data_IF_557112846560
#
_entry.id   IF_557112846560
#
_cell.length_a   1.000
_cell.length_b   1.000
_cell.length_c   1.000
_cell.angle_alpha   90.00
_cell.angle_beta   90.00
_cell.angle_gamma   90.00
#
_symmetry.space_group_name_H-M   'P 1'
#
loop_
_entity.id
_entity.type
_entity.pdbx_description
1 polymer ?
#
# COMPACT_ATOMS: atom_id res chain seq x y z
N UNK A 1 10.26 48.49 -62.03
CA UNK A 1 11.22 48.99 -60.57
C UNK A 1 9.69 48.43 -59.20
N UNK A 2 9.48 47.34 -59.00
CA UNK A 2 8.37 46.62 -58.69
C UNK A 2 9.31 46.45 -56.80
N UNK A 3 8.81 47.06 -55.82
CA UNK A 3 8.56 47.98 -54.47
C UNK A 3 8.37 46.22 -53.99
N UNK A 4 9.32 45.24 -53.28
CA UNK A 4 9.04 43.90 -52.23
C UNK A 4 8.61 44.47 -50.86
N UNK A 5 7.59 44.48 -50.70
CA UNK A 5 7.21 44.62 -48.97
C UNK A 5 7.49 43.60 -48.22
N UNK A 6 8.52 43.93 -47.09
CA UNK A 6 8.79 42.96 -46.43
C UNK A 6 7.86 42.97 -45.18
N UNK A 7 7.10 41.33 -44.76
CA UNK A 7 6.21 41.22 -44.05
C UNK A 7 7.13 40.49 -42.73
N UNK A 8 7.37 41.26 -41.65
CA UNK A 8 8.03 40.90 -40.48
C UNK A 8 7.02 40.36 -39.69
N UNK A 9 7.13 38.98 -39.28
CA UNK A 9 6.22 38.00 -38.65
C UNK A 9 6.66 37.79 -37.21
N UNK A 10 6.21 38.83 -36.68
CA UNK A 10 6.34 38.75 -34.91
C UNK A 10 5.82 37.65 -33.91
N UNK A 11 6.53 36.46 -33.96
CA UNK A 11 6.53 35.38 -32.92
C UNK A 11 6.41 35.68 -31.67
N UNK A 12 4.93 35.64 -30.79
CA UNK A 12 5.20 36.25 -29.77
C UNK A 12 4.92 34.77 -28.85
N UNK A 13 6.34 34.35 -28.41
CA UNK A 13 6.48 33.18 -27.25
C UNK A 13 5.57 33.35 -26.18
N UNK A 14 4.71 32.70 -26.22
CA UNK A 14 4.07 32.68 -24.90
C UNK A 14 4.51 31.63 -23.72
N UNK A 15 5.30 32.32 -22.88
CA UNK A 15 6.31 31.55 -22.00
C UNK A 15 5.13 31.43 -20.29
N UNK A 16 4.34 30.09 -20.87
CA UNK A 16 3.61 29.82 -19.50
C UNK A 16 4.26 29.58 -18.57
N UNK A 17 5.05 30.60 -17.33
CA UNK A 17 5.64 30.22 -16.37
C UNK A 17 4.93 29.33 -15.38
N UNK A 18 4.60 28.22 -15.06
CA UNK A 18 4.69 27.33 -14.41
C UNK A 18 5.14 27.87 -12.92
N UNK A 19 4.48 28.24 -11.83
CA UNK A 19 5.12 28.87 -10.63
C UNK A 19 5.18 27.30 -9.97
N UNK A 20 6.27 27.31 -9.47
CA UNK A 20 6.60 26.09 -8.57
C UNK A 20 5.59 25.98 -7.18
N UNK A 21 5.12 24.99 -6.87
CA UNK A 21 4.34 24.94 -5.95
C UNK A 21 4.64 25.41 -5.20
N UNK A 22 4.23 25.39 -3.34
CA UNK A 22 5.07 25.39 -2.53
C UNK A 22 5.23 24.51 -1.35
N UNK A 23 6.60 24.54 -2.28
CA UNK A 23 7.20 23.18 -1.26
C UNK A 23 6.94 23.43 0.80
N UNK A 24 6.23 22.47 0.64
CA UNK A 24 5.72 22.09 2.23
C UNK A 24 7.09 22.09 3.22
N UNK A 25 7.31 22.06 3.93
CA UNK A 25 8.71 22.35 4.96
C UNK A 25 9.06 20.75 5.36
N UNK A 26 10.09 20.33 4.99
CA UNK A 26 10.25 19.07 5.34
C UNK A 26 10.86 19.04 6.46
N UNK A 27 9.94 18.04 7.03
CA UNK A 27 10.32 17.94 8.57
C UNK A 27 11.37 17.04 8.50
N UNK A 28 12.67 17.24 9.11
CA UNK A 28 13.94 16.81 9.20
C UNK A 28 13.94 15.55 10.19
N UNK A 29 13.94 14.06 10.10
CA UNK A 29 13.66 13.29 10.97
C UNK A 29 13.38 12.00 10.31
N UNK A 30 13.64 10.56 11.13
CA UNK A 30 13.48 9.21 10.17
C UNK A 30 12.04 9.38 10.03
N UNK A 31 11.61 9.15 8.54
CA UNK A 31 9.97 9.77 8.25
C UNK A 31 9.29 8.47 8.44
N UNK A 32 8.26 7.59 8.92
CA UNK A 32 7.61 6.73 8.68
C UNK A 32 6.22 7.26 7.99
N UNK A 33 5.88 6.69 6.89
CA UNK A 33 4.85 7.12 5.93
C UNK A 33 3.76 6.30 5.70
N UNK A 34 2.93 5.71 6.26
CA UNK A 34 1.74 5.16 6.09
C UNK A 34 1.04 5.10 5.00
N UNK A 35 1.08 4.11 4.27
CA UNK A 35 0.42 4.37 2.91
C UNK A 35 -1.24 3.92 3.01
N UNK A 36 -2.24 4.08 2.55
CA UNK A 36 -3.62 3.41 2.86
C UNK A 36 -4.25 4.10 2.02
N UNK A 37 -4.65 2.65 1.00
CA UNK A 37 -5.11 2.77 -0.31
C UNK A 37 -6.74 3.07 -0.86
N UNK A 38 -7.45 1.93 -0.02
CA UNK A 38 -9.03 1.82 -0.74
C UNK A 38 -9.58 3.02 0.13
N UNK A 39 -10.80 4.10 -0.27
CA UNK A 39 -11.22 5.08 -0.27
C UNK A 39 -11.80 4.98 1.14
N UNK A 40 -12.34 3.51 1.37
CA UNK A 40 -13.13 3.60 2.65
C UNK A 40 -12.53 3.23 3.77
N UNK A 41 -11.13 2.57 3.44
CA UNK A 41 -10.40 2.64 4.91
C UNK A 41 -9.21 4.15 5.18
N UNK A 42 -9.30 4.68 4.19
CA UNK A 42 -8.82 5.80 4.11
C UNK A 42 -10.01 6.95 5.18
N UNK A 43 -11.13 6.47 4.79
CA UNK A 43 -12.41 7.18 5.14
C UNK A 43 -12.83 6.84 6.90
N UNK A 44 -11.95 5.69 7.01
CA UNK A 44 -12.46 4.86 8.58
C UNK A 44 -11.11 5.44 9.19
N UNK A 45 -9.67 6.00 8.82
CA UNK A 45 -8.47 6.53 9.07
C UNK A 45 -9.16 7.88 9.71
N UNK A 46 -9.63 8.80 9.03
CA UNK A 46 -9.78 9.89 9.13
C UNK A 46 -11.36 10.49 10.40
N UNK A 47 -12.03 8.92 10.47
CA UNK A 47 -12.62 9.53 11.20
C UNK A 47 -12.23 8.81 12.93
N UNK A 48 -11.32 8.37 12.70
CA UNK A 48 -10.76 8.08 14.26
C UNK A 48 -9.13 8.34 14.28
N UNK A 49 -8.86 9.56 13.50
CA UNK A 49 -7.72 11.20 13.19
C UNK A 49 -8.48 12.18 12.99
N UNK A 50 -8.97 13.01 14.15
CA UNK A 50 -10.19 14.12 13.58
C UNK A 50 -9.26 15.38 13.78
N UNK A 51 -7.97 15.54 14.07
CA UNK A 51 -8.10 16.54 14.68
C UNK A 51 -6.50 17.06 13.46
N UNK A 52 -6.25 16.53 12.52
CA UNK A 52 -4.94 16.86 12.53
C UNK A 52 -5.51 17.46 10.64
N UNK A 53 -4.88 18.94 10.44
CA UNK A 53 -4.57 19.34 9.34
C UNK A 53 -4.70 18.11 7.57
N UNK A 54 -5.32 18.26 6.90
CA UNK A 54 -4.95 17.41 5.60
C UNK A 54 -4.60 18.19 4.61
N UNK A 55 -3.96 17.88 3.95
CA UNK A 55 -3.47 18.41 2.94
C UNK A 55 -3.01 17.22 1.39
N UNK A 56 -3.34 17.96 0.14
CA UNK A 56 -3.48 17.54 -1.29
C UNK A 56 -2.64 17.12 -1.77
N UNK A 57 -2.76 16.01 -2.49
CA UNK A 57 -1.33 15.66 -3.65
C UNK A 57 -2.11 15.22 -4.72
N UNK A 58 -1.53 15.06 -5.91
CA UNK A 58 -2.15 14.26 -7.33
C UNK A 58 -2.73 12.90 -7.10
N UNK A 59 -2.07 12.10 -5.86
CA UNK A 59 -2.95 10.88 -5.81
C UNK A 59 -4.12 10.58 -4.79
N UNK A 60 -4.28 11.78 -3.80
CA UNK A 60 -4.89 11.89 -2.37
C UNK A 60 -4.77 12.63 -1.44
N UNK A 61 -5.14 12.47 0.06
CA UNK A 61 -4.82 13.17 0.81
C UNK A 61 -3.78 12.95 1.55
N UNK A 62 -2.98 13.45 2.89
CA UNK A 62 -2.19 13.33 3.45
C UNK A 62 -2.30 14.83 4.67
N UNK A 63 -1.83 13.45 6.09
CA UNK A 63 -1.68 14.24 7.10
C UNK A 63 -0.44 13.88 8.18
N UNK A 64 0.02 14.53 8.99
CA UNK A 64 0.88 13.88 9.86
C UNK A 64 -0.11 13.88 11.32
N UNK A 65 0.28 12.70 11.98
CA UNK A 65 -0.11 12.30 13.05
C UNK A 65 0.92 11.07 13.95
N UNK A 66 1.02 11.69 15.02
CA UNK A 66 1.76 11.48 16.72
C UNK A 66 1.13 9.98 17.08
N UNK A 67 1.89 9.01 16.31
CA UNK A 67 1.19 7.50 16.73
C UNK A 67 2.59 6.99 18.22
N UNK A 68 2.09 7.24 19.37
CA UNK A 68 2.70 7.24 20.21
C UNK A 68 4.18 8.14 20.72
N UNK A 69 5.19 8.36 20.45
CA UNK A 69 6.80 8.74 20.60
C UNK A 69 6.70 9.05 18.64
N UNK A 70 6.48 8.76 17.74
CA UNK A 70 6.75 8.70 16.35
C UNK A 70 5.71 9.83 15.53
N UNK A 71 6.22 10.22 14.82
CA UNK A 71 6.18 11.60 14.41
C UNK A 71 5.55 10.74 12.84
N UNK A 72 4.37 10.44 12.03
CA UNK A 72 3.83 9.43 10.94
C UNK A 72 2.85 10.23 10.02
N UNK A 73 3.80 10.04 8.66
CA UNK A 73 2.51 10.97 7.66
C UNK A 73 1.75 9.22 7.58
N UNK A 74 -0.14 9.72 7.35
CA UNK A 74 -0.53 8.77 6.45
C UNK A 74 -0.89 9.76 5.57
N UNK A 75 -0.61 8.55 4.49
CA UNK A 75 -1.48 8.97 2.89
C UNK A 75 -2.08 8.35 2.18
N UNK A 76 -3.44 8.65 1.46
CA UNK A 76 -4.20 8.44 0.54
C UNK A 76 -3.66 8.12 -0.70
N UNK A 77 -3.53 6.91 -1.19
CA UNK A 77 -2.94 6.08 -2.13
C UNK A 77 -3.58 6.05 -3.26
N UNK A 78 -4.52 5.82 -3.06
CA UNK A 78 -5.73 5.49 -4.07
C UNK A 78 -5.41 3.71 -4.42
N UNK A 79 -7.29 3.48 -5.21
CA UNK A 79 -7.40 1.72 -4.89
C UNK A 79 -6.49 1.41 -6.49
N UNK A 80 -6.51 0.44 -6.35
CA UNK A 80 -5.99 -0.84 -6.99
C UNK A 80 -4.35 -0.58 -7.54
N UNK A 81 -3.36 -1.19 -8.37
CA UNK A 81 -2.37 -1.45 -8.96
C UNK A 81 -1.66 0.15 -9.12
N UNK A 82 -2.17 0.24 -10.39
CA UNK A 82 -2.16 1.86 -10.99
C UNK A 82 -2.10 2.73 -10.08
N UNK A 83 -2.68 3.29 -8.96
CA UNK A 83 -2.98 3.99 -7.92
C UNK A 83 -1.75 3.77 -7.16
N UNK A 84 -2.20 2.61 -6.86
CA UNK A 84 -0.94 2.26 -5.48
C UNK A 84 0.65 2.25 -5.82
N UNK A 85 1.22 1.98 -7.08
CA UNK A 85 2.20 2.22 -7.15
C UNK A 85 2.71 3.45 -7.74
N UNK A 86 1.99 4.10 -8.53
CA UNK A 86 2.27 5.82 -8.88
C UNK A 86 2.31 6.51 -6.92
N UNK A 87 1.02 6.16 -6.49
CA UNK A 87 1.34 6.52 -5.10
C UNK A 87 2.43 6.26 -4.08
N UNK A 88 3.22 5.06 -3.99
CA UNK A 88 4.62 4.38 -3.56
C UNK A 88 5.75 5.49 -4.19
N UNK A 89 5.57 5.83 -5.26
CA UNK A 89 6.63 6.27 -5.91
C UNK A 89 6.48 7.83 -5.53
N UNK A 90 5.72 8.26 -5.81
CA UNK A 90 5.35 9.84 -5.18
C UNK A 90 5.69 9.77 -3.84
N UNK A 91 5.41 9.12 -2.54
CA UNK A 91 5.78 8.57 -1.20
C UNK A 91 6.94 9.03 -1.07
N UNK A 92 7.67 8.46 -2.02
CA UNK A 92 9.28 7.70 -2.02
C UNK A 92 10.05 8.98 -2.62
N UNK A 93 9.78 9.91 -3.52
CA UNK A 93 10.03 10.77 -3.99
C UNK A 93 10.16 12.38 -3.09
N UNK A 94 9.29 12.52 -2.81
CA UNK A 94 8.34 13.33 -1.81
C UNK A 94 8.80 13.63 -0.57
N UNK A 95 8.80 12.35 0.38
CA UNK A 95 9.02 12.27 1.67
C UNK A 95 10.25 10.99 2.02
N UNK A 96 11.07 10.81 1.18
CA UNK A 96 11.91 9.95 1.92
C UNK A 96 11.95 9.48 2.75
N UNK A 97 10.84 8.08 2.75
CA UNK A 97 10.68 7.38 4.54
C UNK A 97 11.86 6.84 4.09
N UNK A 98 12.03 6.59 5.60
CA UNK A 98 13.44 5.33 6.53
C UNK A 98 12.12 4.53 6.76
N UNK A 99 11.01 4.10 6.59
CA UNK A 99 9.71 3.37 6.62
C UNK A 99 9.12 3.67 6.04
N UNK A 100 8.82 3.03 4.81
CA UNK A 100 7.00 2.65 4.04
C UNK A 100 6.30 1.66 5.15
N UNK A 101 5.07 1.79 4.92
CA UNK A 101 4.32 1.14 6.08
C UNK A 101 2.81 0.89 5.06
N UNK A 102 2.23 -0.19 4.51
CA UNK A 102 0.87 -0.61 4.12
C UNK A 102 0.02 -1.24 4.99
N UNK A 103 -0.95 -0.10 5.41
CA UNK A 103 -2.10 -0.73 6.02
C UNK A 103 -3.50 -0.97 5.41
N UNK A 104 -3.82 -1.58 5.27
CA UNK A 104 -4.87 -2.05 4.68
C UNK A 104 -5.85 -2.92 5.32
N UNK A 105 -7.28 -3.62 4.41
CA UNK A 105 -7.97 -5.00 4.57
C UNK A 105 -7.29 -6.16 3.32
N UNK A 106 -7.54 -7.63 3.99
CA UNK A 106 -7.34 -8.29 2.85
C UNK A 106 -8.79 -8.69 3.18
N UNK A 107 -8.58 -10.15 1.88
CA UNK A 107 -9.90 -11.13 1.89
C UNK A 107 -8.89 -12.57 2.99
N UNK A 108 -9.54 -12.83 3.57
CA UNK A 108 -8.76 -14.41 4.18
C UNK A 108 -9.90 -15.53 3.34
N UNK A 109 -8.44 -16.75 3.19
CA UNK A 109 -8.80 -17.25 2.66
C UNK A 109 -9.60 -18.42 3.17
N UNK A 110 -10.83 -19.03 3.56
CA UNK A 110 -11.82 -20.00 4.18
C UNK A 110 -11.33 -20.93 4.38
N UNK A 111 -10.82 -21.31 5.91
CA UNK A 111 -10.74 -22.44 6.47
C UNK A 111 -8.73 -22.42 7.44
N UNK A 112 -8.55 -21.18 6.52
CA UNK A 112 -7.06 -20.45 6.88
C UNK A 112 -6.83 -19.51 7.65
N UNK A 113 -7.74 -18.67 7.48
CA UNK A 113 -7.77 -17.49 8.09
C UNK A 113 -8.83 -17.18 9.08
N UNK A 114 -9.01 -16.13 10.11
CA UNK A 114 -10.55 -15.62 10.42
C UNK A 114 -10.46 -13.93 10.50
N UNK A 115 -11.93 -13.55 10.95
CA UNK A 115 -11.09 -12.20 10.57
C UNK A 115 -11.07 -11.51 11.37
N UNK A 116 -10.29 -10.61 11.71
CA UNK A 116 -9.43 -9.83 12.67
C UNK A 116 -8.31 -9.96 12.39
N UNK A 117 -7.43 -11.87 11.88
CA UNK A 117 -6.32 -11.91 11.78
C UNK A 117 -5.76 -10.93 11.19
N UNK A 118 -4.77 -10.81 11.68
CA UNK A 118 -3.38 -9.60 10.79
C UNK A 118 -1.84 -10.44 9.98
N UNK A 119 -2.44 -9.80 8.71
CA UNK A 119 -1.45 -10.60 7.90
C UNK A 119 -0.21 -9.29 7.93
N UNK A 120 1.41 -10.38 8.48
CA UNK A 120 2.66 -9.26 8.27
C UNK A 120 3.48 -10.04 6.98
N UNK A 121 2.83 -9.56 5.77
CA UNK A 121 3.34 -10.00 4.42
C UNK A 121 4.75 -10.56 4.18
N UNK A 122 5.15 -11.70 4.42
CA UNK A 122 6.94 -11.88 4.29
C UNK A 122 7.09 -11.68 2.55
N UNK A 123 6.44 -12.17 1.58
CA UNK A 123 6.16 -12.15 0.38
C UNK A 123 4.76 -11.12 -0.56
N UNK A 124 5.25 -10.50 -1.34
CA UNK A 124 3.77 -10.13 -2.11
C UNK A 124 3.60 -10.58 -3.49
N UNK A 125 2.64 -11.45 -4.30
CA UNK A 125 2.79 -11.83 -5.55
C UNK A 125 1.38 -11.11 -6.44
N UNK A 126 1.54 -10.36 -7.50
CA UNK A 126 0.68 -10.35 -8.33
C UNK A 126 0.45 -11.25 -9.15
N UNK A 127 -0.95 -11.76 -9.18
CA UNK A 127 -1.52 -12.71 -9.29
C UNK A 127 -1.94 -12.87 -10.88
N UNK A 128 -2.48 -11.75 -11.29
CA UNK A 128 -3.31 -12.08 -12.52
C UNK A 128 -2.42 -11.04 -13.61
N UNK A 129 -1.06 -11.05 -13.38
CA UNK A 129 0.03 -11.17 -14.89
C UNK A 129 -0.07 -12.68 -15.91
N UNK A 130 -0.85 -12.45 -16.92
CA UNK A 130 -1.48 -13.51 -17.77
C UNK A 130 -0.58 -13.22 -18.63
N UNK A 131 0.37 -13.75 -19.19
CA UNK A 131 1.32 -13.95 -20.15
C UNK A 131 0.71 -15.07 -21.16
N UNK A 132 0.44 -14.47 -22.95
CA UNK A 132 -0.34 -15.93 -23.20
C UNK A 132 0.88 -16.35 -24.07
N UNK A 133 1.78 -15.28 -24.57
CA UNK A 133 3.04 -15.57 -25.70
C UNK A 133 4.19 -16.29 -25.42
N UNK A 134 4.39 -16.10 -24.45
CA UNK A 134 5.77 -16.09 -23.33
C UNK A 134 5.59 -17.20 -22.29
N UNK A 135 6.56 -17.41 -21.44
CA UNK A 135 6.60 -18.13 -20.18
C UNK A 135 6.08 -17.13 -18.91
N UNK A 136 4.68 -17.73 -18.48
CA UNK A 136 4.22 -17.37 -17.31
C UNK A 136 4.31 -17.42 -16.34
N UNK A 137 5.03 -17.94 -15.59
CA UNK A 137 5.59 -17.97 -14.73
C UNK A 137 6.93 -17.06 -14.45
N UNK A 138 8.00 -17.16 -15.66
CA UNK A 138 8.32 -15.92 -15.86
C UNK A 138 8.26 -14.60 -15.35
N UNK A 139 6.91 -14.59 -16.06
CA UNK A 139 6.25 -13.04 -16.39
C UNK A 139 5.58 -12.84 -14.73
N UNK A 140 5.40 -14.35 -14.21
CA UNK A 140 4.87 -13.65 -12.83
C UNK A 140 6.18 -13.49 -11.76
N UNK A 141 7.14 -14.50 -11.82
CA UNK A 141 8.12 -14.45 -10.88
C UNK A 141 8.98 -12.61 -10.57
N UNK A 142 8.81 -11.63 -11.92
CA UNK A 142 8.73 -10.51 -12.15
C UNK A 142 8.05 -9.65 -11.11
N UNK A 143 7.25 -9.78 -10.97
CA UNK A 143 5.71 -8.95 -9.81
C UNK A 143 6.14 -9.38 -8.21
N UNK A 144 6.84 -10.79 -8.31
CA UNK A 144 7.00 -11.24 -6.75
C UNK A 144 8.19 -10.59 -5.98
N UNK A 145 7.52 -10.85 -4.88
CA UNK A 145 8.84 -9.39 -4.19
C UNK A 145 8.46 -9.80 -2.45
N UNK A 146 9.99 -10.14 -2.09
CA UNK A 146 10.04 -10.87 -0.62
C UNK A 146 10.36 -9.56 -0.07
N UNK A 147 9.78 -9.70 1.16
CA UNK A 147 9.65 -8.74 2.25
C UNK A 147 10.71 -9.04 3.75
N UNK A 148 11.38 -8.21 4.69
CA UNK A 148 12.01 -8.04 5.38
C UNK A 148 10.64 -8.38 6.46
N UNK A 149 10.51 -9.65 7.05
CA UNK A 149 9.80 -9.49 8.63
C UNK A 149 11.11 -9.35 9.88
N UNK A 150 12.31 -10.17 9.68
CA UNK A 150 13.62 -10.25 11.02
C UNK A 150 12.93 -9.30 11.56
N UNK A 151 12.81 -7.78 11.28
CA UNK A 151 12.11 -6.82 11.85
C UNK A 151 11.41 -6.41 12.98
N UNK A 152 10.69 -7.35 12.47
CA UNK A 152 9.26 -6.98 13.35
C UNK A 152 9.77 -7.66 14.80
N UNK A 153 8.92 -7.34 15.80
CA UNK A 153 9.29 -6.94 17.88
C UNK A 153 8.30 -8.53 17.71
N UNK A 154 9.81 -9.52 18.46
CA UNK A 154 9.22 -10.50 19.11
C UNK A 154 8.15 -10.86 20.26
N UNK A 155 8.02 -9.71 20.73
CA UNK A 155 6.85 -9.37 21.70
C UNK A 155 6.04 -9.26 20.91
N UNK A 156 5.64 -8.99 19.71
CA UNK A 156 4.28 -8.31 19.24
C UNK A 156 4.33 -9.63 17.63
N UNK A 157 4.90 -10.93 18.22
CA UNK A 157 5.08 -12.37 17.07
C UNK A 157 3.94 -12.65 16.96
N UNK A 158 2.98 -13.04 18.49
CA UNK A 158 1.70 -13.43 18.43
C UNK A 158 0.29 -12.94 18.09
N UNK A 159 0.88 -11.45 17.60
CA UNK A 159 -0.77 -11.02 17.23
C UNK A 159 -0.33 -10.65 15.94
N UNK A 160 0.51 -11.35 14.75
CA UNK A 160 0.62 -11.26 13.47
C UNK A 160 0.36 -12.57 12.74
N UNK A 161 0.38 -12.78 11.98
CA UNK A 161 0.58 -14.58 10.78
C UNK A 161 1.39 -13.59 9.77
N UNK A 162 2.56 -14.59 9.91
CA UNK A 162 3.78 -14.17 9.15
C UNK A 162 3.86 -15.08 7.90
N UNK A 163 3.19 -14.68 6.74
CA UNK A 163 2.80 -15.00 5.30
C UNK A 163 3.20 -14.27 3.80
N UNK A 164 2.80 -15.05 3.21
CA UNK A 164 2.50 -14.41 1.46
C UNK A 164 1.29 -14.02 1.42
N UNK A 165 1.14 -13.39 0.57
CA UNK A 165 -0.04 -12.24 0.10
C UNK A 165 0.37 -12.39 -1.41
N UNK A 166 -0.89 -12.37 -1.92
CA UNK A 166 -1.55 -11.87 -3.18
C UNK A 166 -2.25 -11.19 -3.36
N UNK A 167 -2.30 -10.25 -4.89
CA UNK A 167 -2.79 -8.77 -5.11
C UNK A 167 -2.83 -9.34 -6.27
N UNK A 168 -4.30 -8.42 -6.96
CA UNK A 168 -4.48 -8.38 -8.12
C UNK A 168 -5.81 -7.30 -8.21
N UNK A 169 -6.08 -6.76 -9.45
CA UNK A 169 -6.77 -6.10 -9.25
C UNK A 169 -8.56 -6.41 -9.45
N UNK A 170 -8.73 -7.10 -8.91
CA UNK A 170 -9.91 -8.05 -9.06
C UNK A 170 -9.98 -8.73 -7.51
N UNK A 171 -11.53 -9.11 -6.98
CA UNK A 171 -11.81 -9.68 -6.25
C UNK A 171 -11.63 -11.21 -6.24
N UNK A 172 -10.78 -11.52 -5.37
CA UNK A 172 -10.43 -12.88 -4.61
C UNK A 172 -11.86 -13.74 -5.22
N UNK A 173 -11.33 -14.42 -6.37
CA UNK A 173 -12.64 -15.46 -7.12
C UNK A 173 -12.25 -17.37 -6.14
N UNK A 174 -13.22 -17.15 -4.93
CA UNK A 174 -13.13 -18.81 -4.67
C UNK A 174 -12.65 -20.72 -5.37
N UNK A 175 -13.41 -20.33 -6.32
CA UNK A 175 -12.64 -21.82 -7.15
C UNK A 175 -11.19 -21.14 -7.52
N UNK A 176 -10.74 -19.93 -7.13
CA UNK A 176 -8.90 -20.40 -7.59
C UNK A 176 -8.53 -20.05 -6.35
N UNK A 177 -9.01 -20.18 -5.09
CA UNK A 177 -8.27 -20.56 -3.90
C UNK A 177 -7.64 -20.92 -3.85
N UNK A 178 -7.86 -22.30 -4.13
CA UNK A 178 -7.15 -23.61 -3.90
C UNK A 178 -5.58 -23.59 -5.00
N UNK A 179 -6.22 -23.24 -5.88
CA UNK A 179 -4.74 -22.97 -6.61
C UNK A 179 -3.87 -21.94 -6.14
N UNK A 180 -4.53 -20.66 -5.65
CA UNK A 180 -3.55 -19.92 -5.22
C UNK A 180 -2.50 -20.34 -3.99
N UNK A 181 -3.19 -20.82 -2.93
CA UNK A 181 -2.68 -21.33 -2.02
C UNK A 181 -1.49 -22.57 -2.09
N UNK A 182 -1.78 -23.37 -3.12
CA UNK A 182 -0.84 -24.53 -3.30
C UNK A 182 0.59 -23.42 -4.30
N UNK A 183 0.31 -22.63 -5.43
CA UNK A 183 1.17 -22.46 -5.93
C UNK A 183 2.01 -20.98 -5.11
N UNK A 184 1.22 -20.08 -4.41
CA UNK A 184 2.36 -18.86 -3.61
C UNK A 184 1.95 -19.11 -1.88
N UNK A 185 1.79 -20.32 -1.48
CA UNK A 185 1.44 -20.54 -0.11
C UNK A 185 0.55 -19.22 0.66
N UNK A 186 -0.05 -18.64 -0.35
CA UNK A 186 -1.33 -17.41 0.27
C UNK A 186 -2.08 -17.95 1.30
N UNK A 187 -2.26 -17.44 2.21
CA UNK A 187 -3.92 -17.39 2.88
C UNK A 187 -4.71 -16.52 2.82
N UNK A 188 -4.30 -15.29 2.25
CA UNK A 188 -4.91 -14.19 2.12
C UNK A 188 -4.48 -13.20 0.77
N UNK A 189 -5.65 -12.11 0.67
CA UNK A 189 -5.40 -11.92 -0.69
C UNK A 189 -6.12 -10.24 -0.92
N UNK A 190 -4.91 -8.87 -1.37
CA UNK A 190 -5.63 -7.67 -1.57
C UNK A 190 -5.46 -7.46 -2.90
N UNK A 191 -5.57 -5.83 -3.61
CA UNK A 191 -5.44 -5.32 -4.60
C UNK A 191 -4.13 -4.46 -4.99
N UNK A 192 -3.35 -4.10 -3.98
CA UNK A 192 -2.31 -3.18 -3.80
C UNK A 192 -1.26 -3.39 -3.48
N UNK A 193 -0.98 -4.10 -2.03
CA UNK A 193 0.19 -4.53 -1.68
C UNK A 193 1.54 -5.00 -2.17
N UNK A 194 1.52 -6.12 -3.25
CA UNK A 194 2.22 -5.98 -4.53
C UNK A 194 2.28 -5.27 -5.38
N UNK A 195 1.79 -4.28 -5.58
CA UNK A 195 2.11 -3.04 -6.35
C UNK A 195 3.52 -1.92 -5.29
N UNK A 196 3.08 -1.72 -4.51
CA UNK A 196 3.92 -1.21 -3.80
C UNK A 196 5.14 -1.92 -3.16
N UNK A 197 5.13 -3.10 -2.71
CA UNK A 197 5.92 -3.49 -2.41
C UNK A 197 7.40 -3.95 -3.53
N UNK A 198 6.61 -3.94 -4.62
CA UNK A 198 7.50 -4.18 -6.24
C UNK A 198 8.18 -2.61 -6.18
N UNK A 199 7.68 -1.76 -5.92
CA UNK A 199 7.81 -0.23 -6.30
C UNK A 199 9.17 0.55 -5.27
N UNK A 200 8.75 -0.25 -3.79
CA UNK A 200 9.70 0.16 -2.85
C UNK A 200 10.82 -0.87 -3.21
N UNK A 201 10.42 -1.95 -3.33
CA UNK A 201 12.04 -3.02 -3.16
C UNK A 201 12.82 -2.27 -5.12
N UNK A 202 12.44 -1.64 -6.01
CA UNK A 202 13.24 -1.13 -7.09
C UNK A 202 13.66 0.28 -6.72
N UNK A 203 13.18 0.97 -5.54
CA UNK A 203 13.69 2.08 -4.91
C UNK A 203 14.37 1.83 -3.83
N UNK A 204 14.90 0.72 -3.58
CA UNK A 204 15.57 0.24 -2.04
C UNK A 204 15.20 0.91 -0.94
N UNK A 205 13.70 1.27 -0.87
CA UNK A 205 13.02 1.87 0.01
C UNK A 205 12.35 0.70 1.34
N UNK A 206 13.05 0.81 2.34
CA UNK A 206 12.59 -0.31 3.32
C UNK A 206 10.63 -0.24 3.46
N UNK A 207 10.20 -1.45 3.17
CA UNK A 207 9.07 -1.76 3.06
C UNK A 207 8.31 -2.68 4.28
N UNK A 208 6.73 -2.59 4.92
CA UNK A 208 6.02 -3.42 5.64
C UNK A 208 4.65 -3.68 5.40
N UNK A 209 4.00 -4.84 5.06
CA UNK A 209 2.98 -4.48 4.48
C UNK A 209 2.14 -5.45 5.81
N UNK A 210 0.93 -4.67 6.24
CA UNK A 210 -0.10 -5.36 7.55
C UNK A 210 -0.79 -5.33 6.98
N UNK A 211 -1.94 -6.31 6.35
CA UNK A 211 -3.05 -6.16 6.18
C UNK A 211 -4.53 -7.09 7.28
N UNK A 212 -5.33 -6.43 7.73
CA UNK A 212 -6.38 -7.17 8.25
C UNK A 212 -7.25 -7.66 7.74
N UNK A 213 -7.92 -9.18 7.88
CA UNK A 213 -8.50 -10.04 7.27
C UNK A 213 -10.40 -9.32 7.79
N UNK A 214 -10.63 -8.72 6.70
CA UNK A 214 -12.33 -7.93 6.86
C UNK A 214 -13.21 -9.08 6.60
N UNK A 215 -13.00 -9.98 5.74
CA UNK A 215 -13.98 -10.93 5.09
C UNK A 215 -13.07 -12.24 4.32
N UNK A 216 -14.29 -13.62 4.68
CA UNK A 216 -13.39 -14.76 4.29
C UNK A 216 -13.77 -15.14 2.82
N UNK A 217 -13.23 -15.49 1.89
CA UNK A 217 -13.82 -15.93 1.08
C UNK A 217 -13.76 -16.94 0.71
N UNK A 218 -15.09 -18.06 -0.08
CA UNK A 218 -14.65 -19.43 0.49
C UNK A 218 -15.31 -20.00 1.66
N UNK A 219 -15.69 -19.20 2.61
CA UNK A 219 -15.45 -20.03 4.01
C UNK A 219 -16.90 -20.56 4.27
N UNK A 220 -16.68 -21.81 5.11
CA UNK A 220 -17.58 -23.40 5.11
C UNK A 220 -18.70 -22.46 5.50
N UNK A 221 -20.12 -22.53 4.87
CA UNK A 221 -21.12 -21.83 5.41
C UNK A 221 -21.63 -20.91 4.58
N UNK A 222 -20.28 -20.02 3.83
CA UNK A 222 -20.47 -18.83 3.28
C UNK A 222 -20.31 -17.85 4.60
N UNK A 223 -19.31 -16.32 4.02
CA UNK A 223 -19.25 -15.52 4.99
C UNK A 223 -20.21 -14.32 4.70
N UNK A 224 -20.74 -14.16 5.66
CA UNK A 224 -21.99 -13.25 5.92
C UNK A 224 -21.53 -11.87 5.90
N UNK A 225 -20.35 -11.73 5.64
CA UNK A 225 -19.34 -10.15 5.36
C UNK A 225 -19.82 -10.56 3.82
N UNK A 226 -19.39 -10.94 3.06
CA UNK A 226 -18.47 -11.10 1.36
C UNK A 226 -19.90 -10.77 0.91
N UNK A 227 -21.46 -11.13 0.86
CA UNK A 227 -22.15 -10.58 0.18
C UNK A 227 -23.26 -9.60 1.04
N UNK A 228 -22.77 -8.63 2.55
CA UNK A 228 -23.97 -8.52 3.40
C UNK A 228 -23.76 -6.49 3.09
N UNK A 229 -24.26 -5.84 2.25
CA UNK A 229 -24.52 -4.36 2.47
C UNK A 229 -23.96 -3.70 3.76
N UNK A 230 -22.63 -3.19 3.57
CA UNK A 230 -21.90 -2.48 4.64
C UNK A 230 -21.39 -3.22 5.91
N UNK A 231 -21.15 -4.62 5.80
CA UNK A 231 -20.82 -5.80 6.85
C UNK A 231 -19.25 -5.62 6.32
N UNK A 232 -18.34 -5.22 5.28
CA UNK A 232 -17.50 -5.28 4.80
C UNK A 232 -16.61 -3.74 5.64
N UNK A 233 -17.36 -2.59 5.39
CA UNK A 233 -17.12 -1.36 6.07
C UNK A 233 -17.00 -1.48 7.60
N UNK A 234 -18.47 -2.54 8.49
CA UNK A 234 -17.82 -2.29 9.67
C UNK A 234 -17.03 -3.12 10.14
N UNK A 235 -16.94 -4.39 9.86
CA UNK A 235 -15.63 -5.38 9.78
C UNK A 235 -14.11 -4.10 9.78
N UNK A 236 -14.12 -3.35 8.70
CA UNK A 236 -13.09 -2.80 8.40
C UNK A 236 -12.62 -1.70 9.10
N UNK A 237 -13.29 -0.91 10.47
CA UNK A 237 -13.53 -0.42 11.35
C UNK A 237 -12.56 -0.96 12.14
N UNK A 238 -12.55 -1.74 12.69
CA UNK A 238 -12.58 -2.66 13.70
C UNK A 238 -10.75 -2.75 13.57
N UNK A 239 -10.79 -3.91 12.21
CA UNK A 239 -9.46 -3.81 11.31
C UNK A 239 -8.61 -3.10 11.85
N UNK A 240 -8.75 -1.65 11.04
CA UNK A 240 -7.97 -0.47 11.05
C UNK A 240 -7.76 -0.07 11.74
N UNK A 241 -8.50 -0.14 13.40
CA UNK A 241 -8.31 0.24 14.60
C UNK A 241 -7.03 -0.92 14.86
N UNK A 242 -7.62 -1.60 14.93
CA UNK A 242 -6.33 -3.00 15.28
C UNK A 242 -4.61 -2.82 14.49
N UNK A 243 -5.13 -2.45 13.41
CA UNK A 243 -3.61 -2.07 12.47
C UNK A 243 -2.71 -0.65 12.73
N UNK A 244 -3.93 0.58 13.01
CA UNK A 244 -3.09 1.82 13.33
C UNK A 244 -2.61 1.24 15.37
N UNK A 245 -2.91 0.63 15.91
CA UNK A 245 -2.92 0.64 17.02
C UNK A 245 -1.24 -0.46 17.32
N UNK A 246 -1.51 -1.53 16.28
CA UNK A 246 -0.51 -2.53 16.55
C UNK A 246 0.86 -1.83 15.90
N UNK A 247 1.09 -0.52 14.95
CA UNK A 247 1.92 0.09 14.22
C UNK A 247 2.39 0.41 15.34
N UNK A 248 1.34 1.59 15.69
CA UNK A 248 1.70 2.44 16.86
C UNK A 248 3.19 1.64 18.34
N UNK A 249 2.20 0.68 18.58
CA UNK A 249 3.44 -0.53 19.39
C UNK A 249 4.85 -0.83 18.79
N UNK A 250 4.60 -1.19 17.66
CA UNK A 250 5.99 -2.08 16.89
C UNK A 250 7.15 -1.16 16.04
N UNK A 251 6.50 0.29 15.77
CA UNK A 251 7.26 1.63 15.23
C UNK A 251 8.11 1.74 16.24
N UNK A 252 8.60 2.26 17.42
CA UNK A 252 9.62 1.96 18.29
C UNK A 252 10.75 0.76 18.44
N UNK A 253 10.31 0.00 18.18
CA UNK A 253 11.25 -1.47 17.82
C UNK A 253 11.94 -1.24 16.29
N UNK A 254 10.92 -0.77 15.35
CA UNK A 254 10.99 -0.93 14.05
C UNK A 254 12.00 0.17 13.47
N UNK A 255 11.85 1.88 14.08
CA UNK A 255 13.01 2.36 13.64
C UNK A 255 14.29 2.27 14.72
N UNK A 256 14.49 1.35 15.81
CA UNK A 256 16.01 0.83 16.22
C UNK A 256 16.76 0.02 15.11
N UNK A 257 15.78 -1.06 15.01
CA UNK A 257 15.99 -1.65 13.75
C UNK A 257 16.95 -1.06 12.54
N UNK A 258 18.50 -1.32 12.37
CA UNK A 258 19.47 -1.24 11.14
C UNK A 258 18.41 -1.26 10.02
N UNK A 259 18.80 -0.46 8.60
CA UNK A 259 18.18 -0.81 7.37
C UNK A 259 19.48 -2.22 7.08
N UNK A 260 18.47 -2.86 7.17
CA UNK A 260 19.29 -5.20 6.57
C UNK A 260 19.54 -4.13 5.23
N UNK A 261 20.75 -4.57 4.70
CA UNK A 261 21.39 -3.95 3.46
C UNK A 261 20.50 -5.28 2.95
N UNK A 262 19.78 -4.71 1.54
CA UNK A 262 18.92 -5.67 0.53
C UNK A 262 20.04 -6.45 0.10
N UNK A 263 19.66 -7.38 -0.04
CA UNK A 263 20.62 -8.49 -0.71
C UNK A 263 20.10 -8.44 -2.03
N UNK A 264 21.44 -8.47 -2.72
CA UNK A 264 21.56 -8.57 -4.46
C UNK A 264 20.61 -9.88 -4.50
#
# INVERSE_FOLDING_TARGET
MKSVELVALTCLACACAHAPAPSAPAAAGSRVVVLISANTEWKIVRAQITDEAVHDTPFGQWFSHRLGTQDVLFFHGGYGKVAAAGSTQYAIDRWHPALLVNLGTCGGFGGAREVGDIVLASETTIYDIVEMMGDPDEAIADYRTRLDTAAWPARLASRVVIGPLVSADRDLDPAALAGLAAKYHASAGDWESGAIAWVAAHNHTRVMILRGVSDLVDAPGGDPTYHAPGAWERASVAVMASLIALLGDALPDLLRSAPISAAR
#
